data_IF_355698276888
#
_entry.id   IF_355698276888
#
_cell.length_a   1.000
_cell.length_b   1.000
_cell.length_c   1.000
_cell.angle_alpha   90.00
_cell.angle_beta   90.00
_cell.angle_gamma   90.00
#
_symmetry.space_group_name_H-M   'P 1'
#
loop_
_entity.id
_entity.type
_entity.pdbx_description
1 polymer ?
#
# COMPACT_ATOMS: atom_id res chain seq x y z
N UNK A 1 -0.78 4.18 -4.84
CA UNK A 1 0.41 5.27 -4.65
C UNK A 1 -0.02 6.08 -6.50
N UNK A 2 -0.03 7.24 -6.42
CA UNK A 2 -0.51 7.97 -7.80
C UNK A 2 0.70 8.21 -8.53
N UNK A 3 0.55 8.46 -10.24
CA UNK A 3 2.21 8.87 -10.89
C UNK A 3 2.49 10.08 -10.23
N UNK A 4 2.56 11.11 -9.40
CA UNK A 4 2.52 12.72 -8.67
C UNK A 4 3.87 11.86 -8.23
N UNK A 5 3.50 11.15 -6.96
CA UNK A 5 4.60 10.06 -6.00
C UNK A 5 5.67 9.10 -6.63
N UNK A 6 5.27 8.71 -7.98
CA UNK A 6 6.11 8.01 -8.38
C UNK A 6 7.09 9.39 -8.89
N UNK A 7 6.75 9.93 -9.90
CA UNK A 7 7.64 11.04 -10.21
C UNK A 7 8.85 11.59 -8.94
N UNK A 8 7.81 12.04 -7.89
CA UNK A 8 8.54 12.73 -6.98
C UNK A 8 10.19 11.42 -6.73
N UNK A 9 9.90 9.77 -6.59
CA UNK A 9 10.61 9.37 -6.51
C UNK A 9 11.78 9.27 -7.35
N UNK A 10 11.22 8.95 -8.36
CA UNK A 10 12.03 8.57 -9.89
C UNK A 10 12.86 9.91 -9.86
N UNK A 11 12.93 11.18 -10.10
CA UNK A 11 13.18 12.08 -9.92
C UNK A 11 14.27 12.31 -8.50
N UNK A 12 14.28 11.77 -7.85
CA UNK A 12 15.52 11.98 -6.87
C UNK A 12 14.97 12.97 -5.73
N UNK A 13 13.70 13.68 -5.88
CA UNK A 13 13.49 14.85 -4.90
C UNK A 13 13.32 14.43 -3.23
N UNK A 14 13.20 12.79 -3.02
CA UNK A 14 13.16 12.43 -1.73
C UNK A 14 14.60 11.93 -1.39
N UNK A 15 15.23 12.60 -0.72
CA UNK A 15 16.70 12.41 -0.29
C UNK A 15 17.11 10.66 0.48
N UNK A 16 17.66 10.36 -0.27
CA UNK A 16 18.15 8.69 0.72
C UNK A 16 17.18 7.43 0.24
N UNK A 17 16.02 7.85 -0.59
CA UNK A 17 14.67 6.94 -0.72
C UNK A 17 15.12 6.58 -2.87
N UNK A 18 14.80 4.93 -2.92
CA UNK A 18 14.60 4.57 -3.81
C UNK A 18 13.95 4.17 -4.66
N UNK A 19 13.13 4.35 -5.84
CA UNK A 19 11.63 3.56 -6.77
C UNK A 19 12.38 1.86 -6.89
N UNK A 20 11.81 0.85 -6.25
CA UNK A 20 12.19 -0.65 -6.57
C UNK A 20 11.42 -1.38 -6.98
N UNK A 21 10.45 -0.83 -6.90
CA UNK A 21 8.94 -1.41 -7.63
C UNK A 21 7.83 -0.81 -7.29
N UNK A 22 6.93 -1.16 -8.72
CA UNK A 22 5.57 -0.25 -9.30
C UNK A 22 4.65 -1.75 -9.35
N UNK A 23 3.34 -1.46 -8.74
CA UNK A 23 2.45 -2.27 -8.60
C UNK A 23 1.08 -1.41 -9.12
N UNK A 24 0.96 -1.95 -10.31
CA UNK A 24 -0.35 -0.88 -11.64
C UNK A 24 -1.21 -1.99 -12.35
N UNK A 25 -2.39 -2.08 -12.27
CA UNK A 25 -3.25 -2.62 -13.13
C UNK A 25 -3.17 -2.29 -14.25
N UNK A 26 -2.76 -1.33 -14.45
CA UNK A 26 -2.77 -0.96 -16.22
C UNK A 26 -1.46 -1.29 -17.37
N UNK A 27 -1.80 -1.93 -17.94
CA UNK A 27 -0.46 -2.15 -18.80
C UNK A 27 0.55 -1.45 -19.26
N UNK A 28 -0.54 -0.49 -19.50
CA UNK A 28 0.39 0.75 -19.75
C UNK A 28 1.49 1.20 -19.14
N UNK A 29 0.64 1.28 -17.73
CA UNK A 29 2.04 1.90 -16.80
C UNK A 29 3.45 1.04 -16.34
N UNK A 30 2.75 -0.21 -16.42
CA UNK A 30 4.04 -1.13 -16.08
C UNK A 30 4.83 -1.21 -17.62
N UNK A 31 4.63 -1.24 -18.42
CA UNK A 31 5.56 -0.72 -19.31
C UNK A 31 6.08 0.63 -19.62
N UNK A 32 5.52 1.32 -19.04
CA UNK A 32 6.50 2.62 -18.52
C UNK A 32 7.42 2.47 -17.68
N UNK A 33 6.92 2.00 -16.33
CA UNK A 33 7.67 1.89 -15.84
C UNK A 33 9.30 0.48 -15.91
N UNK A 34 8.80 0.04 -16.84
CA UNK A 34 10.13 -1.10 -17.20
C UNK A 34 11.31 -0.46 -18.30
N UNK A 35 10.44 0.84 -18.99
CA UNK A 35 11.58 1.66 -19.20
C UNK A 35 12.11 2.51 -18.53
N UNK A 36 11.74 3.07 -17.68
CA UNK A 36 12.81 3.61 -16.63
C UNK A 36 13.25 2.20 -16.14
N UNK A 37 13.33 1.35 -16.14
CA UNK A 37 14.29 0.15 -15.38
C UNK A 37 13.90 -0.51 -14.53
N UNK A 38 12.47 -0.25 -13.56
CA UNK A 38 11.86 -0.64 -12.58
C UNK A 38 11.17 -1.99 -12.79
N UNK A 39 12.27 -3.16 -12.86
CA UNK A 39 11.67 -4.70 -13.34
C UNK A 39 10.47 -5.29 -12.75
N UNK A 40 9.68 -5.10 -11.61
CA UNK A 40 8.63 -6.12 -11.37
C UNK A 40 7.82 -5.38 -10.59
N UNK A 41 6.32 -5.31 -10.64
CA UNK A 41 5.71 -5.36 -9.41
C UNK A 41 5.93 -6.58 -9.18
N UNK A 42 6.73 -7.07 -7.66
CA UNK A 42 6.31 -8.38 -6.40
C UNK A 42 5.69 -8.10 -5.41
N UNK A 43 4.34 -8.30 -5.13
CA UNK A 43 3.80 -8.65 -3.96
C UNK A 43 3.90 -10.02 -3.71
N UNK A 44 4.27 -10.18 -2.64
CA UNK A 44 4.13 -11.62 -1.92
C UNK A 44 3.68 -11.51 -0.30
N UNK A 45 3.00 -11.95 -0.09
CA UNK A 45 2.25 -12.51 1.26
C UNK A 45 2.90 -14.15 1.86
N UNK A 46 3.91 -14.11 3.13
CA UNK A 46 4.21 -15.46 3.16
C UNK A 46 3.37 -15.98 4.64
N UNK A 47 3.06 -17.25 4.99
CA UNK A 47 2.33 -17.87 6.24
C UNK A 47 2.75 -19.07 6.34
N UNK A 48 2.16 -19.66 7.29
CA UNK A 48 2.33 -21.41 7.95
C UNK A 48 2.16 -22.20 6.77
N UNK A 49 0.79 -21.72 5.47
CA UNK A 49 0.79 -22.99 4.42
C UNK A 49 1.66 -22.73 3.00
N UNK A 50 2.76 -21.42 3.11
CA UNK A 50 3.05 -21.03 1.72
C UNK A 50 3.27 -19.89 1.71
N UNK A 51 3.29 -19.54 0.71
CA UNK A 51 3.63 -18.14 -0.08
C UNK A 51 3.05 -17.65 -1.36
N UNK A 52 1.95 -16.30 -1.36
CA UNK A 52 1.37 -15.54 -2.37
C UNK A 52 1.57 -14.96 -3.04
N UNK A 53 2.02 -14.70 -3.91
CA UNK A 53 2.96 -13.89 -5.27
C UNK A 53 1.69 -13.19 -5.90
N UNK A 54 1.59 -12.19 -5.94
CA UNK A 54 1.25 -11.44 -7.18
C UNK A 54 2.45 -10.59 -7.70
N UNK A 55 2.76 -11.23 -8.93
CA UNK A 55 3.57 -11.19 -10.34
C UNK A 55 3.21 -10.54 -11.34
N UNK A 56 3.46 -9.79 -12.51
CA UNK A 56 3.00 -9.50 -13.87
C UNK A 56 1.57 -9.67 -13.84
N UNK A 57 0.52 -9.73 -13.52
CA UNK A 57 -0.93 -9.83 -13.76
C UNK A 57 -0.95 -11.50 -13.44
N UNK A 58 -0.08 -11.54 -12.52
CA UNK A 58 -0.49 -13.46 -12.18
C UNK A 58 -0.47 -13.62 -10.69
N UNK A 59 -1.71 -14.08 -10.09
CA UNK A 59 -1.59 -14.69 -8.71
C UNK A 59 -1.07 -16.07 -8.64
N UNK A 60 0.15 -16.20 -7.99
CA UNK A 60 0.46 -17.52 -7.51
C UNK A 60 0.61 -17.73 -6.63
N UNK A 61 0.21 -19.26 -5.65
CA UNK A 61 0.05 -19.85 -4.70
C UNK A 61 0.92 -20.86 -4.21
N UNK A 62 2.06 -20.42 -3.84
CA UNK A 62 3.29 -22.21 -3.33
C UNK A 62 2.85 -22.25 -2.11
N UNK A 63 1.74 -23.11 -1.98
CA UNK A 63 1.41 -24.20 -1.38
C UNK A 63 2.57 -25.30 -0.63
N UNK A 64 2.71 -25.08 0.47
CA UNK A 64 2.77 -26.53 1.55
C UNK A 64 2.00 -26.68 1.40
N UNK A 65 2.31 -28.20 1.50
CA UNK A 65 1.76 -29.79 2.00
C UNK A 65 1.49 -30.01 3.09
N UNK A 66 2.52 -29.21 4.19
CA UNK A 66 2.17 -29.56 5.49
C UNK A 66 2.67 -28.14 6.31
N UNK A 67 2.35 -27.31 7.20
CA UNK A 67 2.62 -26.48 7.83
C UNK A 67 3.90 -26.00 8.12
N UNK A 68 4.28 -24.62 7.77
CA UNK A 68 5.69 -24.42 8.04
C UNK A 68 6.26 -25.23 9.46
N UNK A 69 5.43 -24.54 10.50
CA UNK A 69 5.57 -24.62 11.93
C UNK A 69 5.96 -26.52 12.75
N UNK A 70 4.77 -26.65 11.82
CA UNK A 70 4.65 -28.12 12.09
C UNK A 70 6.26 -29.42 11.01
N UNK A 71 6.28 -28.95 10.40
CA UNK A 71 7.47 -29.16 9.21
C UNK A 71 8.68 -29.14 9.99
N UNK A 72 8.67 -27.65 10.43
CA UNK A 72 9.88 -27.12 11.40
C UNK A 72 10.20 -28.04 12.13
N UNK A 73 9.34 -28.35 13.37
CA UNK A 73 9.16 -29.35 14.13
C UNK A 73 9.16 -30.86 14.49
N UNK A 74 9.40 -31.36 13.23
CA UNK A 74 9.33 -32.52 12.89
C UNK A 74 10.08 -33.38 11.47
N UNK A 75 11.06 -32.33 11.01
CA UNK A 75 12.30 -32.72 10.32
C UNK A 75 13.21 -32.89 10.92
N UNK A 76 13.43 -34.29 10.51
CA UNK A 76 15.00 -34.49 11.01
C UNK A 76 15.71 -33.94 10.36
N UNK A 77 16.46 -33.72 9.28
CA UNK A 77 17.34 -32.77 7.95
C UNK A 77 17.06 -32.11 8.40
N UNK A 78 18.73 -31.21 8.53
CA UNK A 78 19.14 -29.91 8.42
C UNK A 78 18.79 -29.37 6.88
N UNK A 79 18.21 -28.35 6.56
CA UNK A 79 17.70 -27.27 5.45
C UNK A 79 17.43 -28.18 4.51
N UNK A 80 16.04 -28.79 5.03
CA UNK A 80 14.92 -29.29 4.40
C UNK A 80 14.48 -28.35 3.68
N UNK A 81 13.30 -29.03 3.13
CA UNK A 81 12.63 -27.90 2.19
C UNK A 81 10.89 -28.53 2.27
N UNK A 82 10.21 -28.01 2.55
CA UNK A 82 8.97 -28.87 2.96
C UNK A 82 8.41 -28.97 1.02
N UNK A 83 7.46 -30.15 1.00
CA UNK A 83 7.05 -30.15 -0.27
C UNK A 83 5.84 -29.13 -0.84
N UNK A 84 6.30 -28.21 -1.97
CA UNK A 84 5.75 -27.87 -2.65
C UNK A 84 5.24 -27.57 -3.36
N UNK A 85 4.03 -27.14 -3.98
CA UNK A 85 2.98 -27.24 -5.00
C UNK A 85 2.91 -25.62 -5.63
N UNK A 86 2.69 -25.59 -6.89
CA UNK A 86 2.66 -23.99 -6.99
C UNK A 86 1.15 -23.92 -7.80
N UNK A 87 -0.11 -23.03 -7.36
CA UNK A 87 -1.09 -23.15 -8.32
C UNK A 87 -1.51 -21.52 -7.98
N UNK A 88 -1.88 -21.36 -9.80
CA UNK A 88 -2.06 -20.40 -10.76
C UNK A 88 -3.59 -20.22 -9.60
N UNK A 89 -3.61 -19.01 -8.84
CA UNK A 89 -5.73 -18.53 -8.39
C UNK A 89 -6.02 -17.24 -9.59
N UNK A 90 -6.71 -18.00 -10.01
CA UNK A 90 -7.33 -17.21 -10.68
C UNK A 90 -8.27 -15.99 -10.20
N UNK A 91 -8.36 -14.68 -11.16
CA UNK A 91 -8.76 -13.81 -10.56
C UNK A 91 -9.87 -13.01 -11.56
N UNK A 92 -10.67 -11.94 -11.38
CA UNK A 92 -11.62 -11.61 -11.89
C UNK A 92 -11.08 -10.00 -12.53
N UNK A 93 -11.04 -9.91 -14.10
CA UNK A 93 -10.88 -8.00 -13.76
C UNK A 93 -12.06 -7.41 -13.20
N UNK A 94 -11.60 -6.16 -13.15
CA UNK A 94 -12.78 -5.32 -12.09
C UNK A 94 -13.43 -5.02 -12.78
N UNK A 95 -14.75 -4.79 -12.53
CA UNK A 95 -15.34 -4.42 -13.74
C UNK A 95 -15.85 -2.93 -14.07
N UNK A 96 -15.05 -1.74 -12.84
CA UNK A 96 -14.74 -0.89 -13.18
C UNK A 96 -13.58 0.09 -12.90
N UNK A 97 -12.84 1.08 -12.73
CA UNK A 97 -11.97 1.54 -11.82
C UNK A 97 -12.41 1.39 -10.82
N UNK A 98 -11.37 1.76 -9.60
CA UNK A 98 -11.44 1.37 -8.61
C UNK A 98 -12.51 2.85 -7.92
N UNK A 99 -12.59 3.72 -7.89
CA UNK A 99 -12.88 4.93 -7.29
C UNK A 99 -14.65 4.82 -7.87
N UNK A 100 -15.11 4.37 -8.92
CA UNK A 100 -16.24 3.91 -9.46
C UNK A 100 -16.87 3.11 -8.76
N UNK A 101 -16.19 1.99 -8.16
CA UNK A 101 -16.81 0.80 -7.38
C UNK A 101 -16.99 1.30 -6.11
N UNK A 102 -15.88 2.22 -5.61
CA UNK A 102 -16.42 2.64 -4.04
C UNK A 102 -17.33 3.67 -3.82
N UNK A 103 -17.75 4.43 -4.93
CA UNK A 103 -18.32 5.45 -5.51
C UNK A 103 -20.00 5.14 -5.33
N UNK A 104 -19.63 3.95 -6.20
CA UNK A 104 -21.15 3.06 -6.21
C UNK A 104 -21.78 2.35 -5.23
N UNK A 105 -20.59 1.97 -4.40
CA UNK A 105 -20.77 1.18 -3.02
C UNK A 105 -21.69 2.38 -2.26
N UNK A 106 -20.86 3.27 -1.71
CA UNK A 106 -21.25 4.18 -1.15
C UNK A 106 -23.38 4.64 -1.78
N UNK A 107 -22.85 5.11 -2.90
CA UNK A 107 -24.89 5.03 -3.50
C UNK A 107 -25.71 4.13 -3.13
N UNK A 108 -25.30 2.75 -2.97
CA UNK A 108 -26.13 1.59 -2.16
C UNK A 108 -25.99 1.60 -1.02
N UNK A 109 -24.89 1.87 -0.52
CA UNK A 109 -25.25 1.86 0.68
C UNK A 109 -26.51 2.75 1.21
N UNK A 110 -26.60 4.41 0.25
CA UNK A 110 -27.18 5.16 0.74
C UNK A 110 -28.69 4.67 0.14
N UNK A 111 -29.24 4.24 -0.72
CA UNK A 111 -30.26 4.10 -1.69
C UNK A 111 -30.96 2.42 -1.13
N UNK A 112 -30.26 1.98 -1.18
CA UNK A 112 -30.61 -0.06 -0.88
C UNK A 112 -30.33 -0.40 0.60
N UNK A 113 -29.78 0.43 1.12
CA UNK A 113 -29.03 -0.03 3.01
C UNK A 113 -27.81 -0.83 2.76
N UNK A 114 -27.05 -1.19 1.86
CA UNK A 114 -26.52 -2.10 1.42
C UNK A 114 -25.30 -1.56 2.34
N UNK A 115 -24.11 -2.78 2.96
CA UNK A 115 -22.85 -2.83 3.66
C UNK A 115 -22.12 -1.87 2.42
N UNK A 116 -21.13 -1.01 3.55
CA UNK A 116 -20.05 -0.65 2.44
C UNK A 116 -18.94 -1.32 2.27
N UNK A 117 -18.77 -1.03 0.59
CA UNK A 117 -17.03 -1.20 0.67
C UNK A 117 -16.08 -1.37 1.44
N UNK A 118 -16.11 0.17 1.98
CA UNK A 118 -15.10 0.85 2.60
C UNK A 118 -15.62 1.55 3.61
N UNK A 119 -15.83 1.11 4.76
CA UNK A 119 -16.43 2.31 5.73
C UNK A 119 -15.47 3.13 6.10
N UNK A 120 -15.98 4.47 6.37
CA UNK A 120 -14.93 5.42 6.26
C UNK A 120 -14.44 5.41 8.58
N UNK A 121 -14.93 4.81 8.86
CA UNK A 121 -14.80 4.44 10.05
C UNK A 121 -13.02 3.67 10.19
N UNK A 122 -12.76 2.87 9.20
CA UNK A 122 -11.59 1.99 9.69
C UNK A 122 -10.64 3.15 8.90
N UNK A 123 -10.81 4.16 8.14
CA UNK A 123 -9.85 5.24 7.81
C UNK A 123 -8.85 5.83 8.75
N UNK A 124 -9.59 5.81 10.28
CA UNK A 124 -8.74 6.09 11.36
C UNK A 124 -7.44 5.21 11.75
N UNK A 125 -7.66 3.90 11.55
CA UNK A 125 -6.76 2.72 11.25
C UNK A 125 -5.26 3.17 10.58
N UNK A 126 -5.75 3.70 9.15
CA UNK A 126 -5.02 3.74 8.47
C UNK A 126 -4.23 5.56 8.71
N UNK A 127 -5.00 6.34 9.53
CA UNK A 127 -3.52 7.31 9.92
C UNK A 127 -3.28 7.20 11.34
N UNK A 128 -4.04 6.18 12.02
CA UNK A 128 -3.00 5.54 13.01
C UNK A 128 -1.55 5.20 12.19
N UNK A 129 -1.70 4.30 11.28
CA UNK A 129 -0.36 3.74 11.07
C UNK A 129 0.43 4.29 10.22
N UNK A 130 0.01 5.39 9.53
CA UNK A 130 0.98 6.43 9.23
C UNK A 130 1.86 7.52 10.03
N UNK A 131 0.73 7.34 11.20
CA UNK A 131 1.76 8.17 12.51
C UNK A 131 2.25 7.79 13.08
N UNK A 132 2.29 6.21 13.05
CA UNK A 132 3.30 5.40 14.06
C UNK A 132 4.47 5.10 12.91
N UNK A 133 4.54 5.21 11.46
CA UNK A 133 5.38 4.96 10.60
C UNK A 133 5.94 5.92 11.08
N UNK A 134 5.40 7.35 10.79
CA UNK A 134 6.51 8.97 11.28
C UNK A 134 6.94 8.88 12.15
N UNK A 135 6.23 8.59 13.31
CA UNK A 135 6.89 8.19 14.92
C UNK A 135 7.94 7.46 15.23
N UNK A 136 7.97 6.26 13.89
CA UNK A 136 9.39 5.50 14.22
C UNK A 136 10.62 6.16 13.47
N UNK A 137 10.24 6.57 12.35
CA UNK A 137 11.33 7.59 11.49
C UNK A 137 11.89 8.35 12.27
N UNK A 138 10.65 9.52 13.30
CA UNK A 138 11.72 10.54 13.58
C UNK A 138 12.43 9.80 15.05
N UNK A 139 11.63 9.20 15.87
CA UNK A 139 12.41 8.53 17.31
C UNK A 139 13.70 7.72 16.63
N UNK A 140 13.52 6.65 15.82
CA UNK A 140 14.82 5.72 15.43
C UNK A 140 14.63 4.50 15.89
N UNK A 141 13.13 4.74 16.59
CA UNK A 141 12.09 3.31 17.78
C UNK A 141 11.42 2.86 16.91
N UNK A 142 11.18 1.02 17.18
CA UNK A 142 10.00 0.59 17.31
C UNK A 142 8.96 1.46 18.07
N UNK A 143 7.59 1.31 17.36
CA UNK A 143 6.22 1.70 18.28
C UNK A 143 5.52 0.84 18.90
N UNK A 144 4.72 1.04 19.49
CA UNK A 144 3.65 0.24 19.93
C UNK A 144 2.66 0.37 19.17
N UNK A 145 1.33 -0.49 19.22
CA UNK A 145 0.05 0.54 18.71
C UNK A 145 -0.68 -0.17 20.07
N UNK A 146 -1.77 0.15 19.86
CA UNK A 146 -2.65 2.12 19.67
C UNK A 146 -1.44 3.09 19.49
N UNK A 147 -0.62 3.79 19.34
CA UNK A 147 0.05 4.87 19.72
C UNK A 147 -0.40 5.92 20.71
N UNK A 148 0.68 6.21 21.32
CA UNK A 148 0.36 7.77 22.47
C UNK A 148 -0.02 8.94 21.09
N UNK A 149 -0.76 9.41 21.19
CA UNK A 149 -1.73 10.72 20.52
C UNK A 149 -0.91 11.95 20.98
N UNK A 150 -0.91 11.47 22.13
CA UNK A 150 -0.19 13.20 23.00
C UNK A 150 1.12 13.47 22.65
N UNK A 151 2.15 12.06 22.89
CA UNK A 151 3.68 12.23 22.50
C UNK A 151 3.82 12.05 20.84
N UNK A 152 2.49 11.71 20.18
CA UNK A 152 2.81 12.30 18.74
C UNK A 152 2.49 13.47 17.84
N UNK A 153 1.56 13.93 19.02
CA UNK A 153 1.05 15.56 18.65
C UNK A 153 2.22 15.99 19.02
N UNK A 154 2.76 16.40 20.25
CA UNK A 154 4.05 17.14 20.61
C UNK A 154 5.54 16.74 19.74
N UNK A 155 5.46 15.71 19.06
CA UNK A 155 6.34 15.31 18.11
C UNK A 155 6.32 16.33 16.43
N UNK A 156 5.22 16.00 16.04
CA UNK A 156 4.38 16.84 15.27
C UNK A 156 4.94 18.28 15.43
N UNK A 157 4.30 19.01 16.64
CA UNK A 157 4.29 20.27 16.51
C UNK A 157 5.89 20.94 16.42
N UNK A 158 6.70 20.08 17.44
CA UNK A 158 8.08 20.15 16.85
C UNK A 158 8.76 20.58 15.56
N UNK A 159 8.60 19.33 14.89
CA UNK A 159 8.80 19.15 13.33
C UNK A 159 8.23 20.56 12.46
N UNK A 160 7.08 20.89 13.24
CA UNK A 160 6.47 22.19 12.02
C UNK A 160 7.02 22.93 12.90
N UNK A 161 7.46 23.23 13.85
CA UNK A 161 8.42 24.70 14.45
C UNK A 161 9.51 24.55 13.77
N UNK A 162 10.41 23.82 13.45
CA UNK A 162 11.29 23.63 12.55
C UNK A 162 11.43 23.37 11.09
N UNK A 163 10.56 22.93 10.65
CA UNK A 163 10.50 23.13 9.34
C UNK A 163 10.97 24.55 8.67
N UNK A 164 11.88 24.17 7.71
CA UNK A 164 12.44 25.45 6.83
C UNK A 164 11.78 25.39 5.31
N UNK A 165 10.52 24.81 5.10
CA UNK A 165 10.19 24.89 3.78
C UNK A 165 9.08 25.99 3.76
N UNK A 166 9.67 26.68 2.86
CA UNK A 166 8.86 27.73 2.24
C UNK A 166 7.96 27.55 1.44
N UNK A 167 6.50 27.17 1.25
CA UNK A 167 5.56 26.63 0.32
C UNK A 167 5.70 27.99 -0.59
N UNK A 168 6.05 27.42 -1.48
CA UNK A 168 5.55 28.62 -3.25
C UNK A 168 4.38 28.63 -3.14
N UNK A 169 4.21 30.23 -3.13
CA UNK A 169 2.28 30.01 -3.28
C UNK A 169 1.86 29.90 -4.84
N UNK A 170 1.94 28.37 -4.83
CA UNK A 170 1.08 28.07 -6.23
C UNK A 170 -0.46 28.84 -5.84
N UNK A 171 -0.59 29.97 -6.51
CA UNK A 171 -1.97 30.66 -6.98
C UNK A 171 -3.02 29.14 -7.13
N UNK A 172 -3.40 29.04 -5.98
CA UNK A 172 -4.68 28.12 -6.09
C UNK A 172 -5.54 29.09 -6.94
N UNK A 173 -5.77 29.06 -8.36
CA UNK A 173 -6.50 29.40 -9.26
C UNK A 173 -8.45 28.23 -8.23
N UNK A 174 -8.71 29.48 -7.58
CA UNK A 174 -10.25 28.15 -6.94
C UNK A 174 -10.99 28.62 -8.14
N UNK A 175 -11.13 27.45 -8.95
CA UNK A 175 -12.13 27.47 -10.18
C UNK A 175 -13.51 28.02 -9.73
N UNK A 176 -13.75 29.41 -10.44
CA UNK A 176 -15.32 30.02 -10.36
C UNK A 176 -15.79 29.15 -11.05
N UNK A 177 -17.34 28.48 -10.16
CA UNK A 177 -17.40 27.30 -10.72
C UNK A 177 -18.92 27.55 -10.84
N UNK A 178 -19.28 29.37 -10.70
CA UNK A 178 -20.48 29.80 -10.53
C UNK A 178 -20.86 29.79 -12.08
N UNK A 179 -20.33 29.48 -13.08
CA UNK A 179 -20.60 29.26 -14.42
C UNK A 179 -21.07 27.43 -14.84
N UNK A 180 -21.41 26.78 -13.70
CA UNK A 180 -21.33 25.40 -14.13
C UNK A 180 -22.91 24.62 -13.51
N UNK A 181 -23.88 25.63 -13.86
CA UNK A 181 -25.32 25.25 -13.77
C UNK A 181 -26.00 25.93 -14.92
#
# INVERSE_FOLDING_TARGET
MGSSHFGAFHQGNVPGSELTAVCDTDPARLAWAQEQGLDASVCYASAENGQLVLENGKITFRRNRKAMSEFCQTSTESFAVPECWTIDIPYRDMPAPEHTLVMRSWVNAIRNKEALLCPGTEGIQGVELCNAILMSAWTGQPVDLPIDDDAYYALLQERIAASTVVKDETSNVVADLNGSF
#
